data_IF_880326075951
#
_entry.id   IF_880326075951
#
_cell.length_a   1.000
_cell.length_b   1.000
_cell.length_c   1.000
_cell.angle_alpha   90.00
_cell.angle_beta   90.00
_cell.angle_gamma   90.00
#
_symmetry.space_group_name_H-M   'P 1'
#
loop_
_entity.id
_entity.type
_entity.pdbx_description
1 polymer ?
#
# COMPACT_ATOMS: atom_id res chain seq x y z
N UNK A 1 -50.05 17.38 18.61
CA UNK A 1 -49.82 18.48 17.97
C UNK A 1 -50.34 18.42 17.06
N UNK A 2 -50.23 19.72 15.79
CA UNK A 2 -51.00 19.84 14.80
C UNK A 2 -49.68 19.07 13.40
N UNK A 3 -50.67 18.82 12.67
CA UNK A 3 -49.65 18.28 11.34
C UNK A 3 -48.55 18.86 10.69
N UNK A 4 -48.96 20.37 10.66
CA UNK A 4 -47.77 21.35 10.16
C UNK A 4 -46.65 21.74 11.53
N UNK A 5 -46.74 21.94 12.98
CA UNK A 5 -45.99 21.62 13.54
C UNK A 5 -44.80 20.35 13.34
N UNK A 6 -45.39 18.73 13.39
CA UNK A 6 -45.08 18.11 13.46
C UNK A 6 -43.77 17.69 12.07
N UNK A 7 -44.04 18.28 11.08
CA UNK A 7 -43.42 18.37 9.99
C UNK A 7 -42.42 19.37 10.14
N UNK A 8 -42.94 20.81 10.70
CA UNK A 8 -41.95 21.36 10.74
C UNK A 8 -40.46 20.95 11.95
N UNK A 9 -40.91 20.40 12.66
CA UNK A 9 -39.94 20.09 13.68
C UNK A 9 -39.49 18.54 13.19
N UNK A 10 -39.63 17.62 12.69
CA UNK A 10 -39.25 16.42 11.75
C UNK A 10 -38.06 17.17 10.58
N UNK A 11 -38.74 17.92 9.72
CA UNK A 11 -37.67 18.86 8.78
C UNK A 11 -36.56 19.34 9.60
N UNK A 12 -36.51 20.34 11.07
CA UNK A 12 -35.46 20.99 11.46
C UNK A 12 -34.65 19.40 12.09
N UNK A 13 -35.00 18.20 13.01
CA UNK A 13 -34.36 17.47 12.82
C UNK A 13 -33.71 16.78 11.80
N UNK A 14 -34.08 16.22 10.84
CA UNK A 14 -33.81 16.07 9.69
C UNK A 14 -32.61 17.04 8.79
N UNK A 15 -32.10 18.35 9.36
CA UNK A 15 -30.78 19.18 8.96
C UNK A 15 -29.92 18.64 8.99
N UNK A 16 -29.03 18.41 7.99
CA UNK A 16 -27.58 17.49 7.84
C UNK A 16 -27.93 16.82 7.04
N UNK A 17 -28.88 16.22 6.23
CA UNK A 17 -29.08 15.73 5.04
C UNK A 17 -28.91 16.54 3.75
N UNK A 18 -29.35 15.81 2.63
CA UNK A 18 -29.29 16.37 1.82
C UNK A 18 -30.96 16.74 0.97
N UNK A 19 -30.60 18.30 0.50
CA UNK A 19 -32.13 18.79 0.95
C UNK A 19 -33.30 17.94 -0.27
N UNK A 20 -33.03 17.31 -0.66
CA UNK A 20 -33.71 16.35 -1.81
C UNK A 20 -34.41 15.04 -1.01
N UNK A 21 -33.24 14.67 -0.06
CA UNK A 21 -33.92 13.58 0.58
C UNK A 21 -34.83 13.92 1.97
N UNK A 22 -34.51 15.50 2.32
CA UNK A 22 -35.24 16.03 3.63
C UNK A 22 -36.84 16.35 2.75
N UNK A 23 -36.64 16.88 1.39
CA UNK A 23 -38.27 17.26 1.04
C UNK A 23 -38.97 15.79 0.98
N UNK A 24 -37.93 15.35 0.55
CA UNK A 24 -38.65 13.36 -0.10
C UNK A 24 -39.30 12.69 1.35
N UNK A 25 -38.78 12.92 2.54
CA UNK A 25 -38.89 12.18 3.68
C UNK A 25 -40.35 13.23 4.19
N UNK A 26 -39.73 14.31 4.08
CA UNK A 26 -41.39 15.00 4.80
C UNK A 26 -42.16 15.11 4.19
N UNK A 27 -42.65 15.14 2.60
CA UNK A 27 -43.43 14.60 1.60
C UNK A 27 -44.23 13.19 1.95
N UNK A 28 -43.33 12.13 2.33
CA UNK A 28 -43.86 10.57 2.74
C UNK A 28 -44.78 11.03 3.81
N UNK A 29 -44.15 11.48 5.07
CA UNK A 29 -44.88 11.91 6.09
C UNK A 29 -45.87 12.80 6.14
N UNK A 30 -46.17 13.92 5.29
CA UNK A 30 -47.52 14.60 5.47
C UNK A 30 -48.45 13.75 4.21
N UNK A 31 -47.76 12.87 3.07
CA UNK A 31 -48.66 11.89 2.56
C UNK A 31 -49.91 11.28 3.76
N UNK A 32 -48.66 11.04 4.63
CA UNK A 32 -49.34 10.04 5.90
C UNK A 32 -50.25 10.74 6.63
N UNK A 33 -50.12 11.95 6.94
CA UNK A 33 -51.32 12.48 8.05
C UNK A 33 -52.34 12.63 6.67
N UNK A 34 -52.75 12.60 5.53
CA UNK A 34 -53.64 12.82 4.38
C UNK A 34 -54.40 11.80 4.31
N UNK A 35 -53.48 10.62 4.57
CA UNK A 35 -54.13 9.29 4.08
C UNK A 35 -55.11 9.02 5.43
N UNK A 36 -54.69 9.39 6.63
CA UNK A 36 -55.25 9.06 8.31
C UNK A 36 -56.62 10.34 8.01
N UNK A 37 -56.34 11.44 7.14
CA UNK A 37 -57.39 12.58 7.51
C UNK A 37 -58.78 12.09 6.93
N UNK A 38 -58.18 10.97 5.84
CA UNK A 38 -59.68 10.43 5.03
C UNK A 38 -60.13 9.31 5.86
N UNK A 39 -59.34 8.82 6.51
CA UNK A 39 -59.88 7.32 7.52
C UNK A 39 -60.56 7.55 8.54
N UNK A 40 -60.86 9.03 8.47
CA UNK A 40 -61.46 9.92 10.26
C UNK A 40 -60.75 10.20 11.01
N UNK A 41 -59.41 9.61 11.28
CA UNK A 41 -58.56 9.86 12.05
C UNK A 41 -58.56 11.76 12.53
N UNK A 42 -57.69 12.02 13.87
CA UNK A 42 -57.66 12.94 13.95
C UNK A 42 -56.08 13.63 13.62
N UNK A 43 -55.49 14.52 13.35
CA UNK A 43 -54.20 14.94 12.99
C UNK A 43 -53.36 14.84 14.70
N UNK A 44 -53.58 14.59 15.59
CA UNK A 44 -53.86 14.82 17.04
C UNK A 44 -53.40 13.38 17.16
N UNK A 45 -54.28 12.39 16.69
CA UNK A 45 -53.85 11.36 16.78
C UNK A 45 -52.41 10.82 16.11
N UNK A 46 -52.91 10.69 15.13
CA UNK A 46 -51.94 10.39 14.16
C UNK A 46 -50.90 10.81 14.52
N UNK A 47 -50.18 11.81 15.12
CA UNK A 47 -49.00 12.50 15.77
C UNK A 47 -48.52 11.71 16.59
N UNK A 48 -49.47 11.63 17.69
CA UNK A 48 -49.41 10.70 18.97
C UNK A 48 -48.64 9.28 18.66
N UNK A 49 -49.42 8.79 17.74
CA UNK A 49 -48.80 7.39 16.88
C UNK A 49 -47.63 7.73 16.93
N UNK A 50 -47.29 8.59 15.63
CA UNK A 50 -45.94 9.03 15.58
C UNK A 50 -44.69 9.19 16.81
N UNK A 51 -45.26 9.24 17.84
CA UNK A 51 -44.35 10.22 18.74
C UNK A 51 -43.31 11.34 18.36
N UNK A 52 -42.51 11.33 19.32
CA UNK A 52 -41.52 12.49 19.09
C UNK A 52 -40.44 12.80 17.69
N UNK A 53 -40.74 13.85 17.06
CA UNK A 53 -40.29 14.13 15.69
C UNK A 53 -39.21 14.30 15.76
N UNK A 54 -38.41 14.90 16.78
CA UNK A 54 -36.96 14.96 16.75
C UNK A 54 -36.56 13.33 16.79
N UNK A 55 -36.75 12.75 17.89
CA UNK A 55 -36.01 10.97 17.45
C UNK A 55 -36.36 10.37 16.42
N UNK A 56 -37.34 10.54 16.26
CA UNK A 56 -37.81 10.34 14.47
C UNK A 56 -37.10 10.58 13.24
N UNK A 57 -36.52 11.65 13.52
CA UNK A 57 -35.33 12.47 12.53
C UNK A 57 -34.29 12.01 12.60
N UNK A 58 -33.88 11.38 14.38
CA UNK A 58 -32.46 11.01 14.36
C UNK A 58 -32.48 9.43 13.86
N UNK A 59 -33.51 8.76 13.96
CA UNK A 59 -33.37 7.44 13.39
C UNK A 59 -33.30 7.10 12.01
N UNK A 60 -33.80 8.22 11.36
CA UNK A 60 -34.06 8.22 9.82
C UNK A 60 -32.65 8.67 9.59
N UNK A 61 -31.93 9.46 10.06
CA UNK A 61 -30.65 9.82 9.96
C UNK A 61 -29.70 9.02 9.79
N UNK A 62 -29.70 8.22 10.99
CA UNK A 62 -28.67 6.97 11.01
C UNK A 62 -29.03 5.95 9.85
N UNK A 63 -30.37 5.46 9.81
CA UNK A 63 -30.74 4.56 8.34
C UNK A 63 -30.54 5.23 6.98
N UNK A 64 -30.51 6.75 7.10
CA UNK A 64 -29.89 6.59 5.89
C UNK A 64 -28.78 7.14 5.96
N UNK A 65 -27.44 7.22 6.86
CA UNK A 65 -25.80 6.81 7.19
C UNK A 65 -25.90 5.79 6.94
N UNK A 66 -25.90 4.52 7.07
CA UNK A 66 -25.98 3.00 6.57
C UNK A 66 -25.98 2.75 5.25
N UNK A 67 -26.95 3.72 4.73
CA UNK A 67 -27.68 3.26 3.51
C UNK A 67 -26.10 3.85 2.35
N UNK A 68 -26.16 4.90 3.03
CA UNK A 68 -24.62 6.14 2.25
C UNK A 68 -23.48 4.87 2.75
N UNK A 69 -23.26 4.28 3.46
CA UNK A 69 -21.97 3.57 3.80
C UNK A 69 -21.46 2.78 2.49
N UNK A 70 -22.80 1.91 2.23
CA UNK A 70 -23.06 0.96 1.09
C UNK A 70 -22.72 1.34 -0.11
N UNK A 71 -23.33 2.76 -0.17
CA UNK A 71 -23.74 3.16 -1.93
C UNK A 71 -22.14 4.03 -2.00
N UNK A 72 -20.97 4.20 -1.06
CA UNK A 72 -19.92 4.67 -1.29
C UNK A 72 -18.94 3.88 -1.64
N UNK A 73 -19.40 2.64 -1.59
CA UNK A 73 -18.22 1.77 -2.50
C UNK A 73 -19.09 0.92 -3.75
N UNK A 74 -18.99 2.72 -4.77
CA UNK A 74 -18.78 2.32 -6.14
C UNK A 74 -18.03 1.83 -6.99
N UNK A 75 -18.67 0.70 -7.56
CA UNK A 75 -17.15 0.13 -8.52
C UNK A 75 -16.35 1.06 -9.32
N UNK A 76 -16.26 2.29 -9.62
CA UNK A 76 -15.63 3.25 -9.95
C UNK A 76 -14.45 3.64 -8.68
N UNK A 77 -14.65 3.23 -8.08
CA UNK A 77 -13.76 3.32 -6.60
C UNK A 77 -12.49 2.61 -6.71
N UNK A 78 -13.03 1.34 -7.26
CA UNK A 78 -12.40 0.66 -7.54
C UNK A 78 -11.07 0.27 -8.68
N UNK A 79 -11.63 0.74 -9.69
CA UNK A 79 -11.09 0.85 -11.06
C UNK A 79 -9.54 1.90 -11.21
N UNK A 80 -10.52 2.78 -10.17
CA UNK A 80 -9.22 4.35 -10.01
C UNK A 80 -8.20 4.01 -8.96
N UNK A 81 -8.57 3.00 -7.85
CA UNK A 81 -7.36 2.46 -7.48
C UNK A 81 -6.48 1.13 -7.92
N UNK A 82 -7.14 0.60 -8.49
CA UNK A 82 -6.30 -0.56 -9.87
C UNK A 82 -5.37 0.44 -10.33
N UNK A 83 -6.20 1.40 -11.25
CA UNK A 83 -5.26 2.27 -11.79
C UNK A 83 -3.87 2.83 -11.21
N UNK A 84 -4.44 3.06 -10.11
CA UNK A 84 -3.50 4.05 -8.94
C UNK A 84 -2.62 3.49 -9.27
N UNK A 85 -3.01 1.81 -8.25
CA UNK A 85 -1.75 0.70 -8.02
C UNK A 85 -0.60 0.32 -9.19
N UNK A 86 -1.57 0.46 -10.35
CA UNK A 86 -0.72 -0.11 -11.29
C UNK A 86 0.16 1.10 -11.69
N UNK A 87 0.00 2.04 -11.82
CA UNK A 87 0.66 3.46 -12.14
C UNK A 87 1.98 3.47 -10.78
N UNK A 88 1.72 3.32 -10.17
CA UNK A 88 2.27 3.16 -8.92
C UNK A 88 3.07 2.46 -8.70
N UNK A 89 3.16 1.26 -8.95
CA UNK A 89 3.92 0.01 -9.24
C UNK A 89 4.97 0.00 -10.88
N UNK A 90 4.29 0.65 -12.24
CA UNK A 90 5.09 1.02 -12.84
C UNK A 90 6.19 2.04 -13.03
N UNK A 91 5.71 3.32 -12.14
CA UNK A 91 6.43 4.13 -11.02
C UNK A 91 7.69 3.77 -10.32
N UNK A 92 7.21 3.19 -9.70
CA UNK A 92 8.70 2.07 -8.86
C UNK A 92 9.27 1.57 -9.73
N UNK A 93 8.66 0.90 -10.70
CA UNK A 93 9.38 0.04 -11.86
C UNK A 93 10.62 1.16 -12.55
N UNK A 94 10.00 1.91 -12.97
CA UNK A 94 10.89 3.04 -14.16
C UNK A 94 12.03 3.71 -13.03
N UNK A 95 11.68 4.17 -11.98
CA UNK A 95 12.54 4.71 -10.73
C UNK A 95 13.73 3.56 -10.31
N UNK A 96 13.30 2.37 -10.05
CA UNK A 96 14.21 1.74 -9.61
C UNK A 96 14.85 0.74 -9.97
N UNK A 97 14.21 0.27 -11.40
CA UNK A 97 15.01 -0.91 -12.30
C UNK A 97 16.16 -0.09 -12.74
N UNK A 98 16.47 1.39 -13.27
CA UNK A 98 17.92 2.10 -13.36
C UNK A 98 18.61 2.18 -12.72
N UNK A 99 18.25 1.72 -11.31
CA UNK A 99 18.95 1.50 -10.27
C UNK A 99 19.51 0.26 -9.84
N UNK A 100 18.70 -0.72 -9.63
CA UNK A 100 18.87 -2.00 -9.22
C UNK A 100 19.69 -2.82 -10.55
N UNK A 101 19.45 -2.48 -11.52
CA UNK A 101 20.56 -3.46 -13.02
C UNK A 101 21.82 -3.13 -13.11
N UNK A 102 22.15 -1.38 -12.96
CA UNK A 102 23.59 -1.28 -12.80
C UNK A 102 24.23 -1.73 -11.68
N UNK A 103 23.43 -2.08 -10.66
CA UNK A 103 24.08 -1.94 -9.36
C UNK A 103 24.30 -3.92 -9.16
N UNK A 104 23.01 -4.31 -9.52
CA UNK A 104 23.24 -5.98 -10.01
C UNK A 104 24.05 -6.64 -11.06
N UNK A 105 24.69 -5.44 -12.06
CA UNK A 105 25.61 -5.95 -13.22
C UNK A 105 26.91 -5.48 -12.73
N UNK A 106 27.47 -4.57 -11.75
CA UNK A 106 28.52 -4.68 -10.72
C UNK A 106 29.19 -5.59 -10.40
N UNK A 107 28.46 -5.88 -9.08
CA UNK A 107 28.19 -7.04 -7.90
C UNK A 107 28.81 -8.45 -9.29
N UNK A 108 28.42 -8.63 -9.96
CA UNK A 108 28.46 -9.92 -11.05
C UNK A 108 29.47 -9.37 -11.82
N UNK A 109 29.61 -7.82 -12.29
CA UNK A 109 31.16 -8.07 -13.01
C UNK A 109 31.92 -8.04 -12.10
N UNK A 110 32.71 -7.55 -10.73
CA UNK A 110 33.19 -7.94 -9.76
C UNK A 110 33.46 -9.44 -9.34
N UNK A 111 32.40 -10.32 -9.62
CA UNK A 111 32.69 -11.83 -9.23
C UNK A 111 33.77 -12.11 -10.55
N UNK A 112 32.80 -11.84 -11.57
CA UNK A 112 32.95 -12.01 -13.00
C UNK A 112 34.87 -12.01 -12.91
N UNK A 113 35.11 -10.63 -12.44
CA UNK A 113 36.75 -10.13 -12.84
C UNK A 113 37.78 -11.04 -11.85
N UNK A 114 37.39 -11.65 -10.68
CA UNK A 114 38.33 -12.10 -9.71
C UNK A 114 37.84 -13.48 -10.00
N UNK A 115 36.79 -14.28 -10.64
CA UNK A 115 36.89 -15.49 -11.68
C UNK A 115 37.90 -15.42 -12.76
N UNK A 116 38.18 -14.33 -13.50
CA UNK A 116 38.94 -14.34 -14.58
C UNK A 116 40.48 -14.02 -13.99
N UNK A 117 40.70 -12.96 -12.49
CA UNK A 117 41.81 -13.15 -12.30
C UNK A 117 42.45 -14.61 -11.63
N UNK A 118 41.78 -14.88 -10.73
CA UNK A 118 41.87 -16.50 -10.85
C UNK A 118 42.46 -17.41 -11.61
N UNK A 119 41.51 -17.45 -12.73
CA UNK A 119 42.10 -17.81 -14.02
C UNK A 119 43.07 -17.58 -14.93
N UNK A 120 43.95 -16.49 -14.77
CA UNK A 120 44.82 -16.20 -15.36
C UNK A 120 46.14 -16.15 -14.33
N UNK A 121 45.83 -16.56 -12.77
CA UNK A 121 46.58 -16.78 -11.74
C UNK A 121 47.34 -17.68 -12.80
N UNK A 122 46.15 -19.18 -12.61
CA UNK A 122 46.12 -20.49 -12.66
C UNK A 122 46.91 -20.69 -14.04
N UNK A 123 46.27 -19.95 -14.85
CA UNK A 123 47.67 -19.75 -16.24
C UNK A 123 48.35 -19.63 -16.00
N UNK A 124 49.33 -18.49 -15.23
CA UNK A 124 50.57 -18.26 -14.84
C UNK A 124 51.58 -19.40 -14.27
N UNK A 125 50.64 -19.95 -13.06
CA UNK A 125 51.54 -21.13 -12.31
C UNK A 125 51.61 -21.96 -13.11
N UNK A 126 50.72 -22.87 -14.23
CA UNK A 126 50.82 -23.97 -15.47
C UNK A 126 52.10 -24.15 -16.52
N UNK A 127 51.80 -22.83 -17.09
CA UNK A 127 52.22 -22.44 -18.20
C UNK A 127 53.58 -21.56 -18.06
N UNK A 128 53.92 -20.91 -17.59
CA UNK A 128 54.90 -19.68 -16.51
C UNK A 128 56.56 -20.41 -16.66
N UNK A 129 56.26 -21.23 -16.25
CA UNK A 129 57.66 -22.35 -15.78
C UNK A 129 58.13 -22.91 -16.92
N UNK A 130 57.18 -22.99 -18.36
CA UNK A 130 58.05 -23.41 -19.89
C UNK A 130 57.83 -22.23 -20.94
N UNK A 131 57.53 -20.99 -20.24
CA UNK A 131 57.18 -20.18 -20.89
C UNK A 131 58.08 -18.98 -20.89
N UNK A 132 59.39 -19.59 -20.63
CA UNK A 132 60.79 -18.44 -20.16
C UNK A 132 59.90 -17.20 -19.62
N UNK A 133 59.09 -16.97 -18.66
CA UNK A 133 58.33 -16.04 -17.10
C UNK A 133 59.67 -14.88 -17.04
N UNK A 134 59.75 -14.15 -16.68
CA UNK A 134 60.09 -13.25 -16.24
C UNK A 134 60.54 -13.32 -14.86
N UNK A 135 61.82 -13.44 -14.40
CA UNK A 135 62.26 -13.86 -12.71
C UNK A 135 62.30 -15.46 -13.29
N UNK A 136 62.18 -15.86 -14.39
CA UNK A 136 62.02 -17.39 -14.04
C UNK A 136 60.98 -18.02 -13.59
N UNK A 137 61.61 -19.78 -12.95
CA UNK A 137 60.62 -20.57 -12.60
C UNK A 137 59.73 -20.25 -11.65
N UNK A 138 60.64 -19.92 -10.39
CA UNK A 138 59.94 -19.55 -9.09
C UNK A 138 58.84 -18.52 -8.89
N UNK A 139 59.22 -17.24 -10.13
CA UNK A 139 58.08 -16.00 -9.70
C UNK A 139 57.15 -16.37 -10.42
N UNK A 140 57.47 -17.11 -11.46
CA UNK A 140 56.10 -18.19 -12.21
C UNK A 140 55.30 -18.34 -11.16
N UNK A 141 55.71 -19.24 -11.04
CA UNK A 141 55.02 -20.33 -9.63
C UNK A 141 54.38 -19.48 -8.62
N UNK A 142 54.86 -18.81 -7.79
CA UNK A 142 54.59 -17.77 -6.66
C UNK A 142 53.64 -16.68 -7.17
N UNK A 143 54.21 -16.47 -8.45
CA UNK A 143 53.11 -15.39 -8.93
C UNK A 143 51.91 -15.47 -9.06
N UNK A 144 52.32 -16.55 -10.15
CA UNK A 144 50.68 -17.26 -10.27
C UNK A 144 49.56 -17.87 -8.85
N UNK A 145 50.24 -18.73 -8.23
CA UNK A 145 49.80 -18.81 -6.61
C UNK A 145 49.61 -17.98 -6.09
N UNK A 146 50.05 -16.24 -5.85
CA UNK A 146 49.71 -15.27 -5.54
C UNK A 146 48.51 -14.38 -6.14
N UNK A 147 48.39 -14.33 -6.91
CA UNK A 147 47.43 -14.11 -7.77
C UNK A 147 45.69 -14.85 -7.52
N UNK A 148 45.98 -16.15 -7.51
CA UNK A 148 45.04 -17.12 -7.00
C UNK A 148 44.72 -16.86 -5.89
N UNK A 149 45.68 -16.79 -4.62
CA UNK A 149 45.28 -16.51 -3.39
C UNK A 149 44.72 -15.12 -3.62
N UNK A 150 45.16 -14.06 -3.59
CA UNK A 150 44.66 -12.47 -3.64
C UNK A 150 43.20 -12.60 -4.49
N UNK A 151 43.02 -13.67 -5.79
CA UNK A 151 41.46 -13.27 -5.81
C UNK A 151 40.45 -14.12 -5.12
N UNK A 152 40.80 -15.37 -4.44
CA UNK A 152 39.98 -16.15 -3.50
C UNK A 152 39.65 -15.29 -2.00
N UNK A 153 40.68 -14.66 -1.78
CA UNK A 153 40.85 -13.35 -0.64
C UNK A 153 39.89 -12.00 -0.91
N UNK A 154 40.17 -11.73 -2.34
CA UNK A 154 38.60 -10.65 -2.40
C UNK A 154 37.65 -10.85 -2.89
N UNK A 155 37.44 -12.25 -3.25
CA UNK A 155 36.32 -12.85 -3.55
C UNK A 155 35.05 -13.13 -2.21
N UNK A 156 36.35 -13.94 -1.29
CA UNK A 156 35.56 -14.19 0.00
C UNK A 156 34.93 -12.33 0.62
N UNK A 157 36.04 -11.43 0.62
CA UNK A 157 35.45 -9.93 1.25
C UNK A 157 34.05 -9.49 0.19
N UNK A 158 34.29 -10.00 -0.91
CA UNK A 158 32.98 -9.24 -1.56
C UNK A 158 31.95 -10.26 -1.37
N UNK A 159 31.78 -11.23 -0.89
CA UNK A 159 31.03 -12.33 -0.36
C UNK A 159 29.99 -12.08 0.98
N UNK A 160 31.37 -11.31 2.01
CA UNK A 160 31.02 -10.70 3.03
C UNK A 160 29.69 -9.26 3.05
N UNK A 161 30.70 -8.13 2.41
CA UNK A 161 29.98 -7.44 1.57
C UNK A 161 28.68 -7.47 0.56
N UNK A 162 28.29 -8.70 0.23
CA UNK A 162 26.72 -8.86 -0.58
C UNK A 162 26.26 -9.15 0.28
N UNK A 163 26.59 -10.08 1.84
CA UNK A 163 26.03 -10.65 2.59
C UNK A 163 25.20 -9.53 3.39
N UNK A 164 26.80 -8.56 3.93
CA UNK A 164 26.22 -7.47 4.48
C UNK A 164 25.24 -6.51 4.16
N UNK A 165 25.00 -6.46 2.71
CA UNK A 165 24.55 -5.49 1.86
C UNK A 165 22.90 -6.55 2.30
N UNK A 166 22.35 -7.76 1.55
CA UNK A 166 21.04 -8.23 1.84
C UNK A 166 20.77 -8.36 3.36
N UNK A 167 21.97 -8.44 4.24
CA UNK A 167 20.98 -8.24 5.59
C UNK A 167 20.57 -6.53 5.81
N UNK A 168 21.63 -5.54 5.74
CA UNK A 168 20.91 -4.38 5.75
C UNK A 168 19.84 -3.87 5.01
N UNK A 169 19.34 -4.50 3.46
CA UNK A 169 18.29 -4.71 3.09
C UNK A 169 17.16 -5.12 3.83
N UNK A 170 17.04 -6.46 3.98
CA UNK A 170 16.09 -7.20 4.91
C UNK A 170 16.04 -6.36 6.35
N UNK A 171 16.93 -5.91 7.04
CA UNK A 171 17.09 -5.31 8.69
C UNK A 171 16.00 -4.02 8.26
N UNK A 172 16.17 -3.31 7.01
CA UNK A 172 15.55 -1.91 6.61
C UNK A 172 13.92 -2.23 6.61
N UNK A 173 13.81 -3.05 5.63
CA UNK A 173 12.52 -4.11 5.41
C UNK A 173 11.62 -3.99 7.02
N UNK A 174 12.24 -4.86 7.92
CA UNK A 174 12.02 -5.44 8.72
C UNK A 174 11.56 -3.86 9.59
N UNK A 175 12.76 -2.99 9.90
CA UNK A 175 12.41 -1.93 10.35
C UNK A 175 11.11 -0.96 10.29
N UNK A 176 10.99 -0.91 9.22
CA UNK A 176 9.94 -0.08 8.41
C UNK A 176 8.56 -0.72 8.05
N UNK A 177 8.39 -1.92 8.54
CA UNK A 177 7.20 -2.54 8.89
C UNK A 177 7.10 -2.21 10.74
N UNK A 178 7.61 -2.61 11.13
CA UNK A 178 7.95 -2.63 13.02
C UNK A 178 7.31 -1.06 13.15
N UNK A 179 7.64 -0.08 12.03
CA UNK A 179 7.78 1.28 12.39
C UNK A 179 6.13 1.57 12.03
N UNK A 180 5.34 0.87 11.13
CA UNK A 180 3.96 0.79 10.90
C UNK A 180 2.91 0.11 11.27
N UNK A 181 3.25 -0.88 11.99
CA UNK A 181 2.47 -1.91 12.70
C UNK A 181 1.92 -1.01 13.66
N UNK A 182 2.24 0.08 15.00
CA UNK A 182 1.83 0.80 15.58
C UNK A 182 0.11 1.22 14.92
N UNK A 183 0.60 2.19 13.98
CA UNK A 183 -0.63 3.27 13.26
C UNK A 183 -1.55 1.83 12.53
N UNK A 184 -1.24 1.02 12.49
CA UNK A 184 -2.43 0.37 11.73
C UNK A 184 -3.36 -0.76 13.10
N UNK A 185 -2.79 -0.82 14.34
CA UNK A 185 -3.08 -1.54 15.62
C UNK A 185 -4.28 -0.46 16.26
N UNK A 186 -3.82 1.06 15.91
CA UNK A 186 -4.33 2.16 16.96
C UNK A 186 -5.66 2.52 16.71
N UNK A 187 -6.51 2.01 15.87
CA UNK A 187 -8.06 1.88 15.42
C UNK A 187 -8.70 0.77 15.87
N UNK A 188 -8.21 0.07 16.74
CA UNK A 188 -9.09 -1.06 17.53
C UNK A 188 -10.01 -1.02 18.75
#
# INVERSE_FOLDING_TARGET
MKRDEFLKRLRHGLKGLPPEAIEDIVADYAAHFEAAADEGRSEEEVAEALGDPARLARELKLEAGFRRWEDVRSPSSAWTAIVALLGLGALDILVLLPIILPALGVVIGLYLAMFFVFVAGGFILIVGPFSAFPGGILTAMFGGLGMMAIAVALTALLLIATIGIVNALVWFGRLHYRVIEPAIHSEG
#
